data_IF_715235346385
#
_entry.id   IF_715235346385
#
_cell.length_a   1.000
_cell.length_b   1.000
_cell.length_c   1.000
_cell.angle_alpha   90.00
_cell.angle_beta   90.00
_cell.angle_gamma   90.00
#
_symmetry.space_group_name_H-M   'P 1'
#
loop_
_entity.id
_entity.type
_entity.pdbx_description
1 polymer ?
#
# COMPACT_ATOMS: atom_id res chain seq x y z
N UNK A 1 -27.52 -8.19 13.69
CA UNK A 1 -26.32 -9.33 14.54
C UNK A 1 -26.82 -8.98 16.07
N UNK A 2 -26.89 -10.23 16.93
CA UNK A 2 -26.78 -9.74 18.22
C UNK A 2 -25.51 -9.07 18.61
N UNK A 3 -25.65 -8.38 19.75
CA UNK A 3 -24.03 -7.74 20.40
C UNK A 3 -23.11 -8.94 20.45
N UNK A 4 -23.54 -10.62 21.32
CA UNK A 4 -22.69 -10.67 21.62
C UNK A 4 -21.40 -11.56 20.59
N UNK A 5 -22.54 -11.58 19.52
CA UNK A 5 -21.55 -11.83 17.85
C UNK A 5 -21.32 -10.83 17.53
N UNK A 6 -21.13 -9.37 17.76
CA UNK A 6 -20.41 -8.68 17.23
C UNK A 6 -19.39 -8.24 18.17
N UNK A 7 -19.18 -8.54 19.19
CA UNK A 7 -17.73 -8.69 20.29
C UNK A 7 -17.20 -9.73 19.74
N UNK A 8 -17.75 -10.65 19.38
CA UNK A 8 -16.42 -11.89 19.05
C UNK A 8 -15.83 -11.43 17.87
N UNK A 9 -16.82 -11.72 17.03
CA UNK A 9 -16.65 -10.97 15.32
C UNK A 9 -15.17 -9.88 15.59
N UNK A 10 -15.68 -8.64 16.52
CA UNK A 10 -14.64 -7.94 16.42
C UNK A 10 -13.39 -7.87 17.18
N UNK A 11 -13.34 -8.91 18.30
CA UNK A 11 -12.24 -9.59 18.73
C UNK A 11 -11.29 -9.95 17.46
N UNK A 12 -12.33 -11.14 16.73
CA UNK A 12 -11.64 -12.00 15.93
C UNK A 12 -10.72 -10.97 15.05
N UNK A 13 -11.32 -9.82 14.52
CA UNK A 13 -10.95 -8.67 13.48
C UNK A 13 -9.58 -8.15 14.04
N UNK A 14 -9.98 -7.87 15.14
CA UNK A 14 -8.67 -6.85 16.20
C UNK A 14 -7.72 -8.19 16.27
N UNK A 15 -7.45 -9.17 16.56
CA UNK A 15 -6.45 -10.30 16.51
C UNK A 15 -5.69 -10.23 15.37
N UNK A 16 -6.87 -10.95 13.82
CA UNK A 16 -6.32 -10.66 12.67
C UNK A 16 -5.67 -9.48 11.98
N UNK A 17 -5.88 -8.17 12.39
CA UNK A 17 -5.34 -6.90 12.27
C UNK A 17 -3.88 -6.91 12.79
N UNK A 18 -3.85 -7.11 14.22
CA UNK A 18 -2.39 -7.15 14.81
C UNK A 18 -1.78 -8.32 13.77
N UNK A 19 -1.99 -9.45 13.33
CA UNK A 19 -1.08 -10.40 12.83
C UNK A 19 -1.33 -10.13 11.30
N UNK A 20 -1.77 -9.05 10.89
CA UNK A 20 -1.80 -8.29 10.13
C UNK A 20 -0.35 -7.27 9.97
N UNK A 21 -0.53 -6.74 10.73
CA UNK A 21 0.48 -5.27 11.51
C UNK A 21 1.97 -6.06 11.48
N UNK A 22 1.94 -7.36 12.20
CA UNK A 22 3.57 -8.40 12.32
C UNK A 22 3.74 -8.72 11.05
N UNK A 23 2.75 -8.95 10.03
CA UNK A 23 3.31 -9.28 8.86
C UNK A 23 4.08 -8.54 7.74
N UNK A 24 3.29 -7.20 8.32
CA UNK A 24 3.98 -5.54 7.82
C UNK A 24 5.39 -5.38 7.68
N UNK A 25 5.56 -5.50 9.36
CA UNK A 25 6.96 -5.21 9.84
C UNK A 25 7.99 -6.40 9.43
N UNK A 26 7.47 -7.16 9.04
CA UNK A 26 8.37 -8.76 8.60
C UNK A 26 8.36 -8.29 7.33
N UNK A 27 7.68 -8.31 6.09
CA UNK A 27 8.01 -7.85 4.96
C UNK A 27 8.58 -6.29 4.78
N UNK A 28 8.15 -5.19 5.89
CA UNK A 28 8.86 -3.85 5.75
C UNK A 28 10.34 -4.25 6.17
N UNK A 29 10.32 -4.76 7.18
CA UNK A 29 11.84 -4.66 7.96
C UNK A 29 13.26 -5.77 7.27
N UNK A 30 12.17 -7.26 7.51
CA UNK A 30 13.04 -8.09 7.17
C UNK A 30 13.47 -8.44 5.32
N UNK A 31 11.94 -8.25 4.64
CA UNK A 31 12.25 -8.45 3.32
C UNK A 31 11.34 -9.66 3.27
N UNK A 32 11.28 -10.40 3.89
CA UNK A 32 10.65 -11.70 3.98
C UNK A 32 8.97 -11.95 3.77
N UNK A 33 8.79 -12.66 3.12
CA UNK A 33 7.43 -12.82 2.92
C UNK A 33 6.94 -14.49 3.00
N UNK A 34 6.07 -15.26 4.03
CA UNK A 34 6.07 -16.45 3.97
C UNK A 34 4.79 -16.88 3.15
N UNK A 35 4.73 -17.73 2.30
CA UNK A 35 3.77 -18.14 1.22
C UNK A 35 3.59 -20.06 1.20
N UNK A 36 3.19 -20.16 0.99
CA UNK A 36 2.55 -21.64 0.63
C UNK A 36 2.65 -22.20 -0.77
N UNK A 37 3.33 -23.17 -1.00
CA UNK A 37 3.90 -23.28 -2.56
C UNK A 37 2.80 -24.95 -3.00
N UNK A 38 2.04 -25.13 -2.04
CA UNK A 38 1.07 -25.56 -2.67
C UNK A 38 0.17 -25.65 -3.68
N UNK A 39 0.19 -25.64 -5.19
CA UNK A 39 -0.36 -25.64 -6.01
C UNK A 39 -0.50 -24.29 -7.03
N UNK A 40 0.40 -24.30 -7.96
CA UNK A 40 0.31 -23.06 -8.91
C UNK A 40 -0.55 -22.22 -9.32
N UNK A 41 -0.27 -21.34 -9.95
CA UNK A 41 -0.08 -19.93 -10.00
C UNK A 41 -1.08 -19.02 -9.49
N UNK A 42 -2.23 -19.28 -8.66
CA UNK A 42 -3.10 -18.23 -7.97
C UNK A 42 -2.65 -17.82 -6.69
N UNK A 43 -1.23 -18.16 -6.13
CA UNK A 43 -0.98 -18.06 -4.74
C UNK A 43 -0.73 -17.10 -4.04
N UNK A 44 -1.57 -16.13 -4.70
CA UNK A 44 -1.93 -15.35 -3.55
C UNK A 44 -3.10 -15.13 -2.19
N UNK A 45 -3.22 -15.99 -2.53
CA UNK A 45 -4.28 -16.96 -1.04
C UNK A 45 -3.65 -16.83 -0.11
N UNK A 46 -2.43 -17.49 -0.02
CA UNK A 46 -1.17 -18.11 1.07
C UNK A 46 -0.98 -16.90 1.88
N UNK A 47 -0.25 -16.12 1.50
CA UNK A 47 0.17 -14.81 2.52
C UNK A 47 -0.91 -14.23 2.98
N UNK A 48 -2.31 -14.45 2.58
CA UNK A 48 -3.22 -13.66 3.64
C UNK A 48 -3.91 -14.49 4.51
N UNK A 49 -3.75 -15.90 4.75
CA UNK A 49 -4.03 -16.46 5.34
C UNK A 49 -3.33 -17.74 6.34
N UNK A 50 -2.15 -17.39 5.84
CA UNK A 50 -1.23 -17.95 6.90
C UNK A 50 -0.69 -16.95 8.16
N UNK A 51 -1.50 -16.51 8.99
CA UNK A 51 -1.17 -16.29 10.42
C UNK A 51 -0.08 -16.65 11.60
N UNK A 52 0.25 -18.23 11.35
CA UNK A 52 1.15 -18.86 12.03
C UNK A 52 2.59 -19.01 11.05
N UNK A 53 3.80 -18.78 12.06
CA UNK A 53 5.44 -19.02 11.49
C UNK A 53 5.21 -20.63 10.81
N UNK A 54 6.02 -20.94 10.00
CA UNK A 54 6.52 -22.09 9.39
C UNK A 54 6.97 -22.86 10.29
N UNK A 55 7.02 -24.34 10.70
CA UNK A 55 7.15 -25.20 10.74
C UNK A 55 8.81 -25.94 10.28
N UNK A 56 9.72 -26.68 11.30
CA UNK A 56 10.53 -27.24 10.25
C UNK A 56 10.30 -28.18 9.12
N UNK A 57 9.14 -28.72 9.02
CA UNK A 57 8.80 -29.83 8.04
C UNK A 57 7.43 -28.96 7.42
N UNK A 58 7.14 -27.31 6.98
CA UNK A 58 6.31 -26.90 6.34
C UNK A 58 6.81 -26.49 4.95
N UNK A 59 5.72 -26.74 4.07
CA UNK A 59 5.31 -26.41 3.32
C UNK A 59 5.35 -24.90 2.50
N UNK A 60 5.95 -24.21 3.56
CA UNK A 60 5.91 -22.54 3.77
C UNK A 60 7.23 -22.40 3.40
N UNK A 61 7.41 -21.47 2.07
CA UNK A 61 8.83 -21.01 1.63
C UNK A 61 8.54 -19.63 2.08
N UNK A 62 9.98 -18.92 2.52
CA UNK A 62 9.99 -17.74 2.26
C UNK A 62 10.11 -16.93 1.02
N UNK A 63 9.63 -15.84 0.44
CA UNK A 63 9.64 -14.76 -0.47
C UNK A 63 10.66 -13.80 -0.31
N UNK A 64 12.23 -13.38 -0.16
CA UNK A 64 12.64 -12.45 -0.58
C UNK A 64 13.04 -11.46 -1.62
N UNK A 65 12.42 -10.13 -1.28
CA UNK A 65 13.18 -9.01 -2.62
C UNK A 65 12.70 -7.47 -1.88
N UNK A 66 12.82 -6.89 -2.99
CA UNK A 66 12.55 -5.64 -3.10
C UNK A 66 11.21 -5.30 -3.23
N UNK A 67 10.03 -5.98 -4.39
CA UNK A 67 8.55 -6.16 -4.33
C UNK A 67 8.17 -6.09 -2.43
N UNK A 68 8.53 -7.74 -2.05
CA UNK A 68 8.45 -7.75 -0.47
C UNK A 68 7.97 -6.22 0.41
N UNK A 69 9.20 -5.48 0.48
CA UNK A 69 9.01 -4.70 0.79
C UNK A 69 8.28 -3.39 0.12
N UNK A 70 8.03 -2.99 -0.79
CA UNK A 70 7.48 -1.90 -1.72
C UNK A 70 6.09 -1.85 -1.95
N UNK A 71 5.88 -3.33 -1.81
CA UNK A 71 4.21 -3.92 -2.33
C UNK A 71 3.86 -4.75 -1.11
N UNK A 72 4.03 -5.62 -0.74
CA UNK A 72 3.39 -6.12 -0.05
C UNK A 72 3.33 -5.63 1.94
N UNK A 73 4.43 -5.23 2.03
CA UNK A 73 4.53 -4.61 3.51
C UNK A 73 3.47 -3.42 3.36
N UNK A 74 3.21 -2.64 2.41
CA UNK A 74 2.27 -1.45 2.68
C UNK A 74 0.73 -2.10 2.70
N UNK A 75 0.43 -3.05 1.92
CA UNK A 75 -0.64 -4.45 1.89
C UNK A 75 -1.06 -4.85 3.04
N UNK A 76 0.00 -5.45 3.69
CA UNK A 76 -0.60 -5.89 4.95
C UNK A 76 -0.62 -4.78 6.35
N UNK A 77 0.28 -3.45 6.04
CA UNK A 77 -0.44 -2.64 7.02
C UNK A 77 -1.70 -2.10 6.66
N UNK A 78 -2.14 -1.71 5.36
CA UNK A 78 -3.16 -0.66 5.42
C UNK A 78 -4.65 -2.19 5.27
N UNK A 79 -4.28 -3.23 5.56
CA UNK A 79 -5.01 -4.19 5.90
C UNK A 79 -5.25 -4.85 7.30
N UNK A 80 -4.24 -4.79 7.50
CA UNK A 80 -4.09 -4.71 9.34
C UNK A 80 -4.88 -3.74 10.31
N UNK A 81 -4.13 -2.17 9.92
CA UNK A 81 -4.96 -1.01 10.39
C UNK A 81 -7.17 -1.09 10.00
N UNK A 82 -6.87 -1.04 8.65
CA UNK A 82 -8.14 -1.81 8.49
C UNK A 82 -9.15 -3.01 9.42
N UNK A 83 -8.48 -4.03 9.61
CA UNK A 83 -8.66 -4.57 10.20
C UNK A 83 -9.25 -4.44 11.67
N UNK A 84 -8.09 -3.79 12.02
CA UNK A 84 -8.36 -3.16 13.15
C UNK A 84 -9.19 -2.27 13.59
N UNK A 85 -9.19 -1.26 12.81
CA UNK A 85 -10.41 0.05 12.75
C UNK A 85 -12.01 -0.75 13.14
N UNK A 86 -12.23 -1.51 11.73
CA UNK A 86 -13.43 -2.21 12.19
C UNK A 86 -13.48 -3.64 13.43
N UNK A 87 -12.62 -3.89 13.92
CA UNK A 87 -12.60 -4.68 14.98
C UNK A 87 -13.55 -3.89 16.13
N UNK A 88 -12.26 -2.72 16.57
CA UNK A 88 -13.08 -1.84 17.68
C UNK A 88 -14.58 -1.61 16.82
N UNK A 89 -15.00 -0.70 15.94
CA UNK A 89 -16.42 -0.50 16.18
C UNK A 89 -16.86 -1.64 15.93
N UNK A 90 -16.74 -3.02 15.73
CA UNK A 90 -17.80 -3.97 16.34
C UNK A 90 -17.96 -3.94 17.54
N UNK A 91 -16.80 -3.97 18.40
CA UNK A 91 -16.76 -3.60 20.05
C UNK A 91 -17.39 -2.76 20.96
N UNK A 92 -17.70 -1.55 19.99
CA UNK A 92 -18.52 -0.35 20.11
C UNK A 92 -17.37 0.95 20.24
N UNK A 93 -16.09 0.20 20.04
CA UNK A 93 -15.28 1.61 20.23
C UNK A 93 -15.28 2.71 19.07
N UNK A 94 -14.68 3.86 18.52
CA UNK A 94 -14.31 4.65 17.63
C UNK A 94 -13.35 4.47 16.87
N UNK A 95 -13.21 3.29 16.36
CA UNK A 95 -12.02 2.74 15.06
C UNK A 95 -12.12 3.78 14.47
N UNK A 96 -12.88 3.70 13.50
CA UNK A 96 -13.11 4.05 11.89
C UNK A 96 -12.99 6.05 12.07
N UNK A 97 -13.80 6.63 13.26
CA UNK A 97 -13.29 7.55 13.51
C UNK A 97 -11.79 7.63 13.92
N UNK A 98 -11.41 7.47 14.81
CA UNK A 98 -9.88 7.55 14.94
C UNK A 98 -9.37 7.39 13.36
N UNK A 99 -9.01 6.52 12.58
CA UNK A 99 -8.32 6.15 11.66
C UNK A 99 -8.77 7.73 10.69
N UNK A 100 -9.95 8.12 10.83
CA UNK A 100 -10.05 9.29 9.73
C UNK A 100 -9.52 10.45 10.45
N UNK A 101 -9.75 10.77 11.78
CA UNK A 101 -8.96 11.49 12.87
C UNK A 101 -7.63 11.57 12.35
N UNK A 102 -6.56 10.80 12.34
CA UNK A 102 -5.26 9.46 12.14
C UNK A 102 -4.89 10.42 10.87
N UNK A 103 -5.63 10.40 9.84
CA UNK A 103 -5.49 10.24 8.07
C UNK A 103 -5.80 11.70 7.62
N UNK A 104 -6.54 12.76 8.38
CA UNK A 104 -6.86 13.79 8.37
C UNK A 104 -5.72 14.77 9.11
N UNK A 105 -4.72 14.07 9.85
CA UNK A 105 -3.52 14.97 10.50
C UNK A 105 -3.75 15.50 11.97
N UNK A 106 -4.93 14.76 12.38
CA UNK A 106 -5.94 15.38 13.56
C UNK A 106 -6.71 16.61 13.36
N UNK A 107 -7.00 17.01 12.29
CA UNK A 107 -7.77 17.94 12.08
C UNK A 107 -9.35 17.72 11.62
N UNK A 108 -10.42 17.82 12.69
CA UNK A 108 -11.38 17.87 12.56
C UNK A 108 -12.64 18.56 11.58
N UNK A 109 -13.35 17.71 10.96
CA UNK A 109 -14.57 19.05 9.84
C UNK A 109 -13.71 18.51 8.73
N UNK A 110 -12.80 17.51 8.46
CA UNK A 110 -12.69 17.37 7.37
C UNK A 110 -13.46 16.10 6.85
N UNK A 111 -14.09 15.61 5.45
CA UNK A 111 -14.63 14.67 4.52
C UNK A 111 -13.75 13.55 5.00
N UNK A 112 -14.36 12.31 5.64
CA UNK A 112 -14.30 11.25 6.19
C UNK A 112 -13.17 10.43 4.71
N UNK A 113 -12.28 9.92 4.80
CA UNK A 113 -11.59 9.28 3.97
C UNK A 113 -11.90 7.76 3.79
N UNK A 114 -12.60 7.31 5.08
CA UNK A 114 -12.81 5.80 5.52
C UNK A 114 -14.02 5.67 6.32
N UNK A 115 -15.01 4.90 5.36
CA UNK A 115 -16.56 5.30 6.33
C UNK A 115 -16.90 3.34 6.01
N UNK A 116 -17.29 3.06 7.24
CA UNK A 116 -17.52 1.67 7.82
C UNK A 116 -19.01 1.50 8.42
N UNK A 117 -19.41 0.67 7.68
CA UNK A 117 -20.81 0.16 7.74
C UNK A 117 -21.04 -1.56 8.19
N UNK A 118 -21.10 -1.97 9.45
CA UNK A 118 -21.21 -3.19 9.58
C UNK A 118 -22.33 -4.29 8.64
N UNK A 119 -23.15 -3.79 7.86
CA UNK A 119 -23.56 -4.48 6.63
C UNK A 119 -23.12 -4.36 5.52
N UNK A 120 -22.13 -2.76 4.91
CA UNK A 120 -22.17 -2.90 3.99
C UNK A 120 -20.27 -3.38 3.63
N UNK A 121 -19.97 -3.13 4.85
CA UNK A 121 -18.44 -3.22 4.46
C UNK A 121 -17.75 -1.85 4.46
N UNK A 122 -16.36 -1.80 4.19
CA UNK A 122 -15.61 -0.44 4.05
C UNK A 122 -15.79 -0.20 2.81
N UNK A 123 -16.04 1.73 3.08
CA UNK A 123 -16.13 2.22 1.80
C UNK A 123 -15.15 3.45 1.80
N UNK A 124 -14.23 3.45 0.74
CA UNK A 124 -13.16 4.40 0.39
C UNK A 124 -13.60 5.87 -0.38
N UNK A 125 -14.20 6.62 0.46
CA UNK A 125 -14.72 8.02 -0.64
C UNK A 125 -13.23 8.82 -1.19
N UNK A 126 -12.11 8.91 -0.30
CA UNK A 126 -10.84 9.24 -1.08
C UNK A 126 -10.16 8.72 -2.08
N UNK A 127 -10.70 7.35 -2.52
CA UNK A 127 -10.32 7.16 -3.85
C UNK A 127 -10.45 7.50 -4.94
N UNK A 128 -12.24 8.01 -5.35
CA UNK A 128 -12.69 8.45 -6.45
C UNK A 128 -12.29 10.56 -6.45
N UNK A 129 -11.55 10.90 -5.06
CA UNK A 129 -11.15 12.03 -4.81
C UNK A 129 -9.84 12.18 -5.57
N UNK A 130 -9.42 11.50 -4.96
CA UNK A 130 -8.09 11.22 -5.01
C UNK A 130 -7.72 10.60 -6.79
N UNK A 131 -8.41 9.80 -7.22
CA UNK A 131 -8.31 9.68 -8.74
C UNK A 131 -8.64 10.81 -9.44
N UNK A 132 -9.54 11.71 -9.14
CA UNK A 132 -9.36 12.78 -10.00
C UNK A 132 -7.97 13.95 -10.07
N UNK A 133 -7.31 14.04 -8.53
CA UNK A 133 -6.24 14.88 -8.43
C UNK A 133 -4.38 13.93 -9.43
N UNK A 134 -5.15 12.58 -9.16
CA UNK A 134 -3.93 11.44 -10.14
C UNK A 134 -4.31 12.14 -11.80
N UNK A 135 -5.59 11.63 -11.89
CA UNK A 135 -5.64 12.06 -13.82
C UNK A 135 -5.23 13.80 -13.84
N UNK A 136 -5.09 14.36 -13.60
CA UNK A 136 -4.61 15.59 -13.91
C UNK A 136 -2.92 15.47 -14.01
N UNK A 137 -2.93 14.92 -12.66
CA UNK A 137 -0.90 14.48 -12.86
C UNK A 137 -0.26 13.94 -13.81
N UNK A 138 -1.13 12.61 -13.94
CA UNK A 138 -0.89 11.97 -15.26
C UNK A 138 -1.36 12.43 -16.73
N UNK A 139 -2.32 13.09 -16.77
CA UNK A 139 -3.22 13.71 -18.18
C UNK A 139 -2.49 14.89 -18.00
N UNK A 140 -1.68 15.94 -17.52
CA UNK A 140 -0.66 16.45 -17.67
C UNK A 140 0.04 16.37 -18.45
N UNK A 141 0.21 16.86 -19.72
CA UNK A 141 0.84 16.82 -20.92
C UNK A 141 2.09 17.77 -20.78
N UNK A 142 3.46 16.93 -20.83
CA UNK A 142 4.32 17.10 -20.50
C UNK A 142 4.70 18.52 -22.04
N UNK A 143 4.18 19.42 -21.32
CA UNK A 143 4.95 20.43 -22.64
C UNK A 143 6.29 20.81 -22.58
N UNK A 144 6.89 20.03 -23.04
CA UNK A 144 8.23 20.61 -23.51
C UNK A 144 8.34 21.65 -24.76
N UNK A 145 8.86 22.70 -23.78
CA UNK A 145 9.30 23.92 -24.68
C UNK A 145 10.07 23.34 -25.46
N UNK A 146 9.80 23.89 -26.53
CA UNK A 146 10.29 23.90 -27.63
C UNK A 146 11.50 24.76 -27.57
N UNK A 147 12.15 25.61 -26.85
CA UNK A 147 13.17 26.62 -26.85
C UNK A 147 14.22 26.59 -25.96
N UNK A 148 14.82 25.05 -26.54
CA UNK A 148 16.47 25.41 -26.52
C UNK A 148 17.04 24.32 -27.02
N UNK A 149 16.79 24.47 -28.68
CA UNK A 149 17.96 24.32 -29.55
C UNK A 149 19.34 24.61 -29.16
N UNK A 150 19.96 23.72 -28.75
CA UNK A 150 21.25 23.61 -28.28
C UNK A 150 21.95 24.43 -29.62
N UNK A 151 22.10 25.79 -30.10
CA UNK A 151 23.09 25.98 -30.89
C UNK A 151 24.15 25.56 -31.12
N UNK A 152 24.44 24.41 -31.64
CA UNK A 152 26.13 23.51 -31.42
C UNK A 152 26.76 23.87 -32.55
N UNK A 153 27.72 25.04 -31.92
CA UNK A 153 27.66 26.24 -33.06
C UNK A 153 29.34 25.29 -33.35
N UNK A 154 29.35 24.73 -34.63
CA UNK A 154 30.11 23.67 -35.14
C UNK A 154 31.38 24.67 -35.51
N UNK A 155 32.18 24.89 -34.31
CA UNK A 155 33.67 25.62 -34.53
C UNK A 155 34.50 24.64 -35.75
N UNK A 156 34.60 24.95 -37.00
CA UNK A 156 35.47 24.69 -38.01
C UNK A 156 36.52 24.31 -37.64
N UNK A 157 37.10 23.03 -37.82
CA UNK A 157 38.17 22.42 -37.56
C UNK A 157 39.21 22.11 -38.75
N UNK A 158 38.24 23.59 -40.09
CA UNK A 158 39.66 22.51 -40.81
C UNK A 158 40.28 24.38 -41.21
N UNK A 159 40.58 25.47 -40.46
CA UNK A 159 41.19 26.38 -40.59
C UNK A 159 43.44 26.08 -40.20
N UNK A 160 43.43 24.76 -39.67
CA UNK A 160 44.80 24.58 -39.21
C UNK A 160 45.49 23.32 -40.14
N UNK A 161 45.52 23.89 -41.51
CA UNK A 161 46.36 22.88 -42.23
C UNK A 161 46.65 23.60 -42.87
N UNK A 162 46.97 25.24 -42.95
CA UNK A 162 47.48 25.35 -44.53
C UNK A 162 48.55 26.73 -43.65
N UNK A 163 49.77 26.22 -43.15
CA UNK A 163 50.56 27.19 -42.40
C UNK A 163 51.69 26.43 -41.42
N UNK A 164 52.53 25.40 -42.98
CA UNK A 164 53.44 24.94 -42.53
C UNK A 164 53.51 25.11 -44.23
N UNK A 165 54.49 26.11 -44.59
CA UNK A 165 55.72 26.26 -45.61
C UNK A 165 56.76 27.33 -45.21
#
# INVERSE_FOLDING_TARGET
MSEPVALVVGIFLMVLGVSFIYKAYQAGIQGRLMYWEGFLPFTIISPFLLHLPAGKRSLVKPAEGLWVHAVMAPIFGVIGILMLAAGADYTGLPGVATLNVAMNGFKWGRSDSVIFNRRTGYQFPIIPRAGKELAKIFGGKIHEDEDQKYSHDQGSYDQAKSSVQ
#
